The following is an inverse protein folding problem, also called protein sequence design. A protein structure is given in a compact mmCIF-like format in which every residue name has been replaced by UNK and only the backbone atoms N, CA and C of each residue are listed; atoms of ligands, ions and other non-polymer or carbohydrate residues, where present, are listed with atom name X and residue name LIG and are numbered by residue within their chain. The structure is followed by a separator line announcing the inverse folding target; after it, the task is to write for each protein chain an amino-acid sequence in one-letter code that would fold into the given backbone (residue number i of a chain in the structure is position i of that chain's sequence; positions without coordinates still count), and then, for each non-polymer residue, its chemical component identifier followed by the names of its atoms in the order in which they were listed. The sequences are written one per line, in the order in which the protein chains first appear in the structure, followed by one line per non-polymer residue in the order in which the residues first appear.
data_IF_174486570652
#
_entry.id   IF_174486570652
#
_cell.length_a   1.000
_cell.length_b   1.000
_cell.length_c   1.000
_cell.angle_alpha   90.00
_cell.angle_beta   90.00
_cell.angle_gamma   90.00
#
_symmetry.space_group_name_H-M   'P 1'
#
loop_
_entity.id
_entity.type
_entity.pdbx_description
1 polymer ?
#
# COMPACT_ATOMS: atom_id res chain seq x y z
N UNK A 1 6.91 -3.95 51.43
CA UNK A 1 6.39 -2.83 50.47
C UNK A 1 7.41 -3.11 49.28
N UNK A 2 8.75 -2.36 48.97
CA UNK A 2 9.55 -3.27 47.65
C UNK A 2 9.33 -4.22 47.28
N UNK A 3 9.38 -5.42 47.67
CA UNK A 3 8.92 -6.75 46.90
C UNK A 3 7.56 -6.34 46.17
N UNK A 4 6.66 -5.99 46.73
CA UNK A 4 5.24 -5.72 46.10
C UNK A 4 5.59 -4.64 45.00
N UNK A 5 5.74 -3.27 45.09
CA UNK A 5 6.72 -2.76 44.19
C UNK A 5 7.21 -3.63 42.52
N UNK A 6 8.07 -4.45 42.83
CA UNK A 6 8.82 -4.92 41.66
C UNK A 6 8.03 -5.73 41.09
N UNK A 7 7.11 -6.65 42.08
CA UNK A 7 6.03 -7.60 41.57
C UNK A 7 4.94 -6.69 40.58
N UNK A 8 4.32 -5.81 41.07
CA UNK A 8 3.66 -4.74 40.27
C UNK A 8 4.57 -4.26 38.81
N UNK A 9 5.67 -4.21 38.85
CA UNK A 9 6.53 -2.91 37.55
C UNK A 9 6.94 -4.06 36.89
N UNK A 10 6.87 -5.57 37.07
CA UNK A 10 7.06 -7.11 36.12
C UNK A 10 5.80 -7.44 35.80
N UNK A 11 4.58 -6.82 36.25
CA UNK A 11 3.42 -7.30 35.77
C UNK A 11 3.19 -6.64 34.59
N UNK A 12 3.51 -4.70 34.84
CA UNK A 12 3.11 -4.39 33.83
C UNK A 12 4.14 -4.47 32.67
N UNK A 13 5.37 -4.43 32.78
CA UNK A 13 6.31 -4.69 31.90
C UNK A 13 5.90 -6.40 30.82
N UNK A 14 5.86 -7.03 31.37
CA UNK A 14 5.42 -8.46 30.65
C UNK A 14 3.43 -8.09 29.94
N UNK A 15 2.37 -7.19 30.46
CA UNK A 15 1.50 -6.84 29.76
C UNK A 15 1.61 -6.27 28.66
N UNK A 16 2.38 -4.86 28.91
CA UNK A 16 3.12 -4.21 27.70
C UNK A 16 3.80 -5.16 26.31
N UNK A 17 4.61 -6.04 27.11
CA UNK A 17 5.29 -7.09 25.89
C UNK A 17 4.21 -7.87 24.83
N UNK A 18 3.42 -8.87 25.77
CA UNK A 18 2.35 -8.81 25.21
C UNK A 18 1.55 -8.13 24.37
N UNK A 19 1.21 -6.71 24.59
CA UNK A 19 0.54 -6.00 23.55
C UNK A 19 0.95 -5.91 22.63
N UNK A 20 2.79 -5.38 22.51
CA UNK A 20 3.17 -5.20 21.46
C UNK A 20 3.45 -6.15 20.37
N UNK A 21 3.49 -7.65 21.06
CA UNK A 21 3.57 -8.76 20.29
C UNK A 21 2.21 -9.31 19.66
N UNK A 22 1.02 -8.79 20.26
CA UNK A 22 -0.19 -9.29 19.51
C UNK A 22 -0.52 -8.13 18.35
N UNK A 23 0.00 -6.87 18.34
CA UNK A 23 -0.02 -6.26 17.40
C UNK A 23 0.78 -6.52 16.18
N UNK A 24 2.10 -7.05 16.83
CA UNK A 24 3.13 -7.12 15.58
C UNK A 24 2.49 -8.33 14.66
N UNK A 25 1.93 -9.28 15.62
CA UNK A 25 1.40 -10.72 14.69
C UNK A 25 0.02 -10.21 14.23
N UNK A 26 -0.84 -9.58 14.68
CA UNK A 26 -1.82 -9.17 13.62
C UNK A 26 -1.26 -8.52 12.42
N UNK A 27 -0.76 -7.16 12.58
CA UNK A 27 0.08 -6.47 11.09
C UNK A 27 0.55 -7.75 10.25
N UNK A 28 1.59 -8.29 11.26
CA UNK A 28 2.29 -9.61 10.14
C UNK A 28 0.87 -10.32 9.47
N UNK A 29 0.04 -10.66 10.14
CA UNK A 29 -1.02 -11.58 9.29
C UNK A 29 -1.69 -10.85 8.06
N UNK A 30 -1.77 -9.25 8.57
CA UNK A 30 -2.54 -8.88 7.65
C UNK A 30 -2.03 -8.19 6.50
N UNK A 31 -0.20 -8.02 6.28
CA UNK A 31 0.51 -8.10 5.41
C UNK A 31 0.26 -9.14 4.51
N UNK A 32 0.25 -10.52 4.80
CA UNK A 32 0.51 -11.49 4.06
C UNK A 32 -0.81 -11.70 3.41
N UNK A 33 -2.12 -11.58 4.48
CA UNK A 33 -3.27 -11.48 3.45
C UNK A 33 -3.14 -10.84 2.01
N UNK A 34 -2.87 -9.21 2.25
CA UNK A 34 -3.12 -8.49 1.49
C UNK A 34 -2.13 -8.74 0.31
N UNK A 35 -0.66 -9.21 0.93
CA UNK A 35 0.20 -9.79 -0.27
C UNK A 35 -0.24 -10.39 -1.03
N UNK A 36 -1.29 -11.88 -0.65
CA UNK A 36 -1.81 -12.91 -1.39
C UNK A 36 -3.06 -12.35 -2.17
N UNK A 37 -4.01 -11.18 -1.67
CA UNK A 37 -5.14 -10.68 -2.18
C UNK A 37 -4.38 -9.28 -3.28
N UNK A 38 -3.19 -9.08 -3.82
CA UNK A 38 -2.95 -7.73 -4.26
C UNK A 38 -2.57 -8.07 -6.10
N UNK A 39 -2.14 -9.16 -6.07
CA UNK A 39 -2.39 -9.53 -7.45
C UNK A 39 -3.38 -9.51 -8.25
N UNK A 40 -3.05 -9.12 -9.87
CA UNK A 40 -4.83 -8.85 -10.55
C UNK A 40 -4.53 -7.59 -10.83
N UNK A 41 -5.53 -7.00 -11.90
CA UNK A 41 -5.94 -5.54 -12.73
C UNK A 41 -6.74 -4.69 -11.44
N UNK A 42 -5.48 -3.59 -11.37
CA UNK A 42 -6.83 -2.53 -10.66
C UNK A 42 -7.26 -1.57 -11.10
N UNK A 43 -8.23 -0.52 -11.02
CA UNK A 43 -8.80 0.75 -11.56
C UNK A 43 -8.62 1.59 -10.58
N UNK A 44 -8.15 2.53 -10.99
CA UNK A 44 -8.49 3.65 -10.52
C UNK A 44 -9.06 4.93 -11.63
N UNK A 45 -10.06 5.25 -10.81
CA UNK A 45 -10.58 6.90 -11.48
C UNK A 45 -11.25 8.18 -11.02
N UNK A 46 -10.70 8.93 -11.42
CA UNK A 46 -10.79 10.25 -10.75
C UNK A 46 -11.94 11.58 -12.24
N UNK A 47 -12.29 12.85 -11.76
CA UNK A 47 -12.41 13.49 -12.78
C UNK A 47 -11.89 13.31 -14.03
N UNK A 48 -10.90 13.49 -14.26
CA UNK A 48 -9.64 13.69 -15.17
C UNK A 48 -8.79 12.62 -15.82
N UNK A 49 -8.94 11.42 -14.49
CA UNK A 49 -7.60 10.63 -14.84
C UNK A 49 -8.91 9.24 -14.46
N UNK A 50 -7.98 8.32 -15.65
CA UNK A 50 -8.08 6.97 -15.35
C UNK A 50 -6.76 5.97 -15.24
N UNK A 51 -6.31 5.14 -14.34
CA UNK A 51 -5.64 4.43 -13.86
C UNK A 51 -5.78 2.95 -14.03
N UNK A 52 -5.00 2.17 -14.80
CA UNK A 52 -4.96 0.73 -14.68
C UNK A 52 -3.95 0.27 -14.22
N UNK A 53 -3.63 -0.70 -13.03
CA UNK A 53 -2.63 -0.97 -12.75
C UNK A 53 -2.36 -2.84 -12.83
N UNK A 54 -1.65 -3.77 -13.39
CA UNK A 54 -1.91 -4.39 -13.32
C UNK A 54 -0.39 -5.20 -12.38
N UNK A 55 -0.83 -5.98 -10.97
CA UNK A 55 -0.03 -6.47 -10.30
C UNK A 55 0.39 -7.56 -10.27
N UNK A 56 1.61 -8.01 -10.52
CA UNK A 56 1.84 -9.64 -10.28
C UNK A 56 2.22 -10.55 -9.19
N UNK A 57 2.42 -11.42 -8.88
CA UNK A 57 2.53 -11.75 -7.79
C UNK A 57 4.03 -12.17 -7.16
N UNK A 58 4.96 -12.26 -8.60
CA UNK A 58 6.49 -11.92 -8.18
C UNK A 58 7.16 -10.67 -7.85
N UNK A 59 6.22 -9.33 -7.50
CA UNK A 59 6.39 -8.33 -7.07
C UNK A 59 6.71 -7.25 -7.95
N UNK A 60 6.76 -7.56 -9.46
CA UNK A 60 6.29 -6.31 -10.37
C UNK A 60 4.70 -6.10 -10.60
N UNK A 61 4.70 -4.56 -10.83
CA UNK A 61 3.49 -4.45 -11.73
C UNK A 61 3.54 -3.28 -12.58
N UNK A 62 2.58 -3.15 -14.22
CA UNK A 62 2.74 -2.07 -14.67
C UNK A 62 1.15 -1.23 -14.32
N UNK A 63 1.97 -0.13 -14.99
CA UNK A 63 0.58 0.74 -14.33
C UNK A 63 0.26 1.75 -16.14
N UNK A 64 -0.86 1.81 -16.53
CA UNK A 64 -1.49 2.98 -17.41
C UNK A 64 -2.12 3.80 -16.71
N UNK A 65 -1.62 5.28 -17.20
CA UNK A 65 -2.63 5.84 -16.75
C UNK A 65 -2.79 7.35 -18.18
N UNK A 66 -4.45 7.71 -17.90
CA UNK A 66 -4.81 8.32 -18.92
C UNK A 66 -5.44 9.58 -18.69
N UNK A 67 -4.86 10.66 -18.47
CA UNK A 67 -5.08 12.29 -18.64
C UNK A 67 -6.11 12.96 -19.70
N UNK A 68 -7.19 13.49 -19.04
CA UNK A 68 -8.07 13.83 -20.28
C UNK A 68 -7.94 15.24 -19.84
N UNK A 69 -7.64 15.96 -21.41
CA UNK A 69 -7.70 18.00 -20.82
C UNK A 69 -8.69 17.92 -22.36
N UNK A 70 -9.44 19.61 -22.08
CA UNK A 70 -10.45 19.54 -23.30
C UNK A 70 -9.66 19.62 -24.46
N UNK A 71 -8.93 19.05 -24.95
CA UNK A 71 -8.01 19.16 -26.07
C UNK A 71 -7.31 17.80 -26.67
N UNK A 72 -7.11 17.35 -25.34
CA UNK A 72 -5.97 15.96 -25.49
C UNK A 72 -5.98 14.88 -24.90
N UNK A 73 -5.70 13.67 -25.05
CA UNK A 73 -5.57 13.13 -23.99
C UNK A 73 -3.92 12.68 -23.77
N UNK A 74 -3.78 12.78 -22.52
CA UNK A 74 -2.01 12.12 -22.30
C UNK A 74 -2.43 10.67 -21.26
N UNK A 75 -0.57 10.04 -22.25
CA UNK A 75 -1.42 8.00 -22.12
C UNK A 75 0.46 8.12 -21.04
N UNK A 76 0.33 7.74 -20.19
CA UNK A 76 1.78 7.51 -19.28
C UNK A 76 1.44 5.91 -18.90
N UNK A 77 3.01 5.30 -19.28
CA UNK A 77 2.94 3.64 -18.83
C UNK A 77 4.23 3.98 -17.67
N UNK A 78 3.86 3.28 -16.12
CA UNK A 78 4.61 3.12 -15.26
C UNK A 78 5.46 1.97 -15.38
N UNK A 79 6.46 1.31 -15.21
CA UNK A 79 6.62 -0.12 -14.28
C UNK A 79 7.59 -0.19 -13.02
N UNK A 80 7.54 -1.02 -12.39
CA UNK A 80 8.47 -1.11 -11.12
C UNK A 80 7.82 -2.25 -10.09
N UNK A 81 8.23 -2.13 -9.53
CA UNK A 81 8.21 -3.18 -8.00
C UNK A 81 7.38 -2.93 -7.10
N UNK A 82 6.63 -3.68 -6.75
CA UNK A 82 6.01 -3.38 -4.92
C UNK A 82 6.25 -4.55 -3.97
N UNK A 83 6.06 -4.47 -2.72
CA UNK A 83 6.00 -4.67 -1.42
C UNK A 83 5.20 -4.69 -0.31
N UNK A 84 4.87 -4.96 0.42
CA UNK A 84 4.17 -5.19 1.52
C UNK A 84 5.01 -5.08 2.63
N UNK A 85 5.03 -4.50 3.66
CA UNK A 85 5.58 -4.53 5.04
C UNK A 85 5.18 -3.25 6.02
N UNK A 86 4.81 -3.77 7.30
CA UNK A 86 4.24 -3.41 8.68
C UNK A 86 3.19 -2.15 8.12
N UNK A 87 1.86 -2.92 7.55
CA UNK A 87 1.15 -2.16 6.98
C UNK A 87 0.88 -1.21 6.01
N UNK A 88 2.00 -1.06 4.85
CA UNK A 88 2.27 0.18 4.43
C UNK A 88 2.52 -1.02 2.93
N UNK A 89 2.28 -0.43 1.85
CA UNK A 89 2.21 -0.26 0.82
C UNK A 89 3.88 0.10 0.01
N UNK A 90 4.43 -0.52 -0.20
CA UNK A 90 6.00 0.14 -0.81
C UNK A 90 6.32 -0.18 -2.07
N UNK A 91 6.19 0.79 -3.23
CA UNK A 91 5.83 0.86 -4.77
C UNK A 91 7.42 1.68 -5.00
N UNK A 92 8.02 0.97 -5.72
CA UNK A 92 9.12 1.05 -6.65
C UNK A 92 9.12 1.91 -8.28
N UNK A 93 8.78 2.49 -8.09
CA UNK A 93 8.74 2.95 -10.00
C UNK A 93 10.27 3.06 -10.72
N UNK A 94 10.02 2.27 -11.37
CA UNK A 94 11.63 1.90 -12.19
C UNK A 94 11.87 2.03 -13.63
N UNK A 95 11.01 2.71 -14.13
CA UNK A 95 10.72 3.37 -15.24
C UNK A 95 9.16 4.19 -15.71
N UNK A 96 9.36 5.21 -16.29
CA UNK A 96 8.02 6.05 -16.45
C UNK A 96 8.18 6.57 -17.94
N UNK A 97 7.05 6.49 -18.90
CA UNK A 97 6.64 7.60 -19.96
C UNK A 97 6.62 9.02 -19.61
N UNK A 98 6.25 9.26 -18.71
CA UNK A 98 6.00 10.76 -17.99
C UNK A 98 7.46 11.39 -18.05
N UNK A 99 7.72 12.46 -18.89
CA UNK A 99 9.02 13.08 -19.26
C UNK A 99 9.24 13.87 -17.77
N UNK A 100 8.54 14.07 -17.08
CA UNK A 100 8.51 15.27 -15.86
C UNK A 100 8.77 14.31 -14.71
N UNK A 101 8.48 13.01 -14.74
CA UNK A 101 8.86 12.44 -13.15
C UNK A 101 10.14 11.36 -13.57
N UNK A 102 11.05 11.76 -12.55
CA UNK A 102 12.20 11.27 -12.14
C UNK A 102 12.45 9.94 -11.74
N UNK A 103 13.03 8.73 -12.45
CA UNK A 103 13.13 7.52 -12.06
C UNK A 103 14.69 7.19 -11.76
N UNK A 104 14.75 6.55 -11.01
CA UNK A 104 14.03 5.05 -10.05
C UNK A 104 13.61 6.15 -9.37
N UNK A 105 12.18 6.06 -8.22
CA UNK A 105 11.59 6.81 -7.50
C UNK A 105 10.96 5.37 -6.59
N UNK A 106 11.12 5.91 -4.93
CA UNK A 106 10.10 5.10 -3.71
C UNK A 106 9.26 5.80 -3.35
N UNK A 107 7.69 5.45 -3.37
CA UNK A 107 6.51 5.56 -2.57
C UNK A 107 6.00 4.99 -1.61
N UNK A 108 5.59 5.28 -0.34
CA UNK A 108 5.00 4.21 0.35
C UNK A 108 4.15 5.29 0.86
N UNK A 109 3.49 4.01 0.76
CA UNK A 109 1.77 4.95 1.29
C UNK A 109 0.82 3.55 2.35
N UNK A 110 0.24 4.14 3.32
CA UNK A 110 -0.35 3.70 4.45
C UNK A 110 -1.33 2.92 4.09
N UNK A 111 -1.47 0.97 4.19
CA UNK A 111 -2.67 0.40 3.74
C UNK A 111 -3.81 1.07 4.87
N UNK A 112 -4.98 1.53 4.17
CA UNK A 112 -6.41 1.85 5.55
C UNK A 112 -7.07 0.97 4.74
N UNK A 113 -7.86 0.20 4.50
CA UNK A 113 -8.67 -0.54 3.99
C UNK A 113 -8.27 -1.50 2.94
N UNK A 114 -8.49 -2.90 2.97
CA UNK A 114 -8.12 -3.85 1.79
C UNK A 114 -9.36 -5.19 1.98
N UNK A 115 -10.07 -5.34 0.79
CA UNK A 115 -11.03 -6.44 0.21
C UNK A 115 -10.55 -7.37 -0.77
N UNK A 116 -11.77 -7.74 -1.05
CA UNK A 116 -11.71 -8.36 -2.34
C UNK A 116 -11.71 -7.52 -3.57
N UNK A 117 -12.55 -6.53 -3.14
CA UNK A 117 -12.99 -5.63 -4.38
C UNK A 117 -12.30 -4.17 -4.16
N UNK A 118 -11.23 -4.00 -3.62
CA UNK A 118 -11.15 -2.71 -3.48
C UNK A 118 -10.08 -2.45 -2.35
N UNK A 119 -9.21 -1.87 -2.84
CA UNK A 119 -8.49 -1.39 -1.29
C UNK A 119 -8.03 0.23 -1.53
N UNK A 120 -7.62 0.58 -0.07
CA UNK A 120 -7.62 2.14 -0.34
C UNK A 120 -6.14 2.15 0.35
N UNK A 121 -5.22 3.51 0.01
CA UNK A 121 -3.28 3.92 0.15
C UNK A 121 -3.77 5.44 0.97
N UNK A 122 -3.06 5.82 1.59
CA UNK A 122 -3.08 6.97 2.22
C UNK A 122 -1.33 7.51 1.93
N UNK A 123 -1.16 7.89 1.06
CA UNK A 123 0.13 8.56 0.90
C UNK A 123 0.78 9.59 2.23
N UNK A 124 1.43 10.06 1.88
CA UNK A 124 2.34 11.15 3.06
C UNK A 124 1.83 12.01 2.88
N UNK A 125 1.26 12.52 2.53
CA UNK A 125 0.40 14.09 1.68
C UNK A 125 -1.14 13.94 2.29
N UNK A 126 -1.69 13.02 3.00
CA UNK A 126 -2.69 12.96 3.40
C UNK A 126 -3.32 13.00 1.92
N UNK A 127 -3.34 12.31 1.27
CA UNK A 127 -4.17 11.70 -0.51
C UNK A 127 -4.54 10.65 -0.03
N UNK A 128 -5.94 10.41 -0.16
CA UNK A 128 -6.21 9.07 0.10
C UNK A 128 -6.35 8.48 -1.85
N UNK A 129 -6.27 6.84 -2.03
CA UNK A 129 -6.47 6.81 -3.60
C UNK A 129 -7.11 5.31 -3.42
N UNK A 130 -8.02 5.47 -3.96
CA UNK A 130 -8.76 3.90 -4.22
C UNK A 130 -8.81 3.40 -5.00
N UNK A 131 -8.39 1.93 -5.27
CA UNK A 131 -8.23 1.27 -5.96
C UNK A 131 -9.52 -0.15 -6.02
N UNK A 132 -9.90 0.07 -7.21
CA UNK A 132 -11.20 -1.08 -7.40
C UNK A 132 -10.70 -2.17 -8.43
N UNK A 133 -10.94 -3.64 -7.69
CA UNK A 133 -10.14 -4.80 -8.73
C UNK A 133 -11.33 -4.66 -9.72
N UNK A 134 -11.00 -4.87 -11.39
CA UNK A 134 -11.02 -5.38 -12.22
C UNK A 134 -11.78 -6.84 -12.51
N UNK A 135 -13.01 -7.26 -12.32
CA UNK A 135 -13.30 -8.46 -12.19
C UNK A 135 -13.21 -8.79 -13.63
N UNK A 136 -12.82 -10.02 -13.99
CA UNK A 136 -12.79 -10.26 -15.62
C UNK A 136 -14.23 -11.47 -15.55
#
# INVERSE_FOLDING_TARGET
MKKLAIFGLLVVIVFAWLLLHWQQVKISRFDKSFRQSLPGVWLRQETNMRCTKTVAADGSFVELSWFSHPDRTNTYQRTGTWLVSNGNLVETIKNSTNPTEATPHTGTARIIHSDAREFVVRWPNSVETVWQRVIQ
#
